data_IF_844060672889
#
_entry.id   IF_844060672889
#
_cell.length_a   1.000
_cell.length_b   1.000
_cell.length_c   1.000
_cell.angle_alpha   90.00
_cell.angle_beta   90.00
_cell.angle_gamma   90.00
#
_symmetry.space_group_name_H-M   'P 1'
#
loop_
_entity.id
_entity.type
_entity.pdbx_description
1 polymer ?
#
# COMPACT_ATOMS: atom_id res chain seq x y z
N UNK A 1 13.57 15.50 0.11
CA UNK A 1 12.53 14.97 0.64
C UNK A 1 13.01 14.31 2.15
N UNK A 2 12.53 15.18 2.94
CA UNK A 2 13.20 14.83 4.33
C UNK A 2 12.57 13.35 5.13
N UNK A 3 12.87 12.59 5.33
CA UNK A 3 12.39 11.21 5.88
C UNK A 3 11.64 11.77 7.18
N UNK A 4 10.65 11.10 7.15
CA UNK A 4 9.70 11.93 8.32
C UNK A 4 10.21 10.97 9.52
N UNK A 5 10.79 11.80 10.80
CA UNK A 5 11.59 11.51 12.13
C UNK A 5 10.45 10.03 12.66
N UNK A 6 11.37 8.96 13.27
CA UNK A 6 11.08 8.13 13.50
C UNK A 6 10.22 8.22 15.00
N UNK A 7 8.44 7.68 14.41
CA UNK A 7 7.94 7.99 15.62
C UNK A 7 6.83 8.91 14.87
N UNK A 8 7.16 9.43 13.77
CA UNK A 8 5.97 10.56 13.24
C UNK A 8 4.89 10.16 12.21
N UNK A 9 3.83 10.60 11.73
CA UNK A 9 2.87 9.91 10.83
C UNK A 9 3.99 9.85 9.78
N UNK A 10 3.82 8.97 8.75
CA UNK A 10 4.86 8.72 7.57
C UNK A 10 5.67 8.27 7.83
N UNK A 11 6.08 7.70 8.88
CA UNK A 11 7.33 7.41 9.33
C UNK A 11 7.59 5.75 8.62
N UNK A 12 8.38 5.52 7.70
CA UNK A 12 8.91 4.09 7.42
C UNK A 12 10.10 3.36 7.35
N UNK A 13 9.77 2.09 7.70
CA UNK A 13 10.91 0.92 8.22
C UNK A 13 10.90 -0.20 7.05
N UNK A 14 12.17 -0.77 7.25
CA UNK A 14 12.28 -2.20 6.33
C UNK A 14 11.84 -3.19 6.77
N UNK A 15 10.68 -4.26 6.51
CA UNK A 15 10.39 -4.78 7.19
C UNK A 15 11.16 -6.49 7.03
N UNK A 16 11.46 -7.02 7.96
CA UNK A 16 12.80 -8.04 8.33
C UNK A 16 12.64 -9.04 7.54
N UNK A 17 11.15 -9.51 7.30
CA UNK A 17 10.92 -10.46 6.33
C UNK A 17 11.25 -10.76 4.41
N UNK A 18 10.56 -9.96 4.42
CA UNK A 18 10.31 -9.10 2.65
C UNK A 18 11.10 -8.45 2.00
N UNK A 19 11.64 -7.05 2.96
CA UNK A 19 12.18 -6.53 2.46
C UNK A 19 11.71 -5.05 2.32
N UNK A 20 10.19 -4.89 2.21
CA UNK A 20 9.21 -4.07 1.69
C UNK A 20 9.13 -2.99 2.66
N UNK A 21 9.39 -1.75 2.03
CA UNK A 21 9.76 -0.69 2.88
C UNK A 21 7.78 0.00 3.50
N UNK A 22 7.58 0.34 4.56
CA UNK A 22 6.43 0.10 5.45
C UNK A 22 6.22 0.76 6.60
N UNK A 23 4.84 1.47 6.92
CA UNK A 23 4.96 2.06 7.77
C UNK A 23 5.63 1.45 9.36
N UNK A 24 6.09 3.17 10.18
CA UNK A 24 6.42 2.18 11.04
C UNK A 24 5.59 1.96 12.48
N UNK A 25 4.33 2.07 11.98
CA UNK A 25 3.37 1.90 12.71
C UNK A 25 2.95 0.42 12.58
N UNK A 26 3.35 0.21 11.90
CA UNK A 26 2.32 -1.28 11.18
C UNK A 26 3.10 -2.27 11.99
N UNK A 27 2.09 -3.11 12.70
CA UNK A 27 2.43 -4.51 13.37
C UNK A 27 2.40 -5.78 12.83
N UNK A 28 1.56 -5.75 11.80
CA UNK A 28 1.44 -6.70 10.53
C UNK A 28 1.54 -6.45 9.22
N UNK A 29 3.21 -7.17 8.32
CA UNK A 29 3.46 -6.48 7.36
C UNK A 29 2.57 -6.31 6.09
N UNK A 30 2.09 -5.27 5.59
CA UNK A 30 0.59 -5.11 4.06
C UNK A 30 1.51 -6.15 3.25
N UNK A 31 2.72 -6.06 3.05
CA UNK A 31 2.79 -6.86 1.88
C UNK A 31 3.41 -8.51 1.95
N UNK A 32 3.88 -8.98 3.06
CA UNK A 32 4.05 -10.76 3.60
C UNK A 32 2.74 -11.33 4.73
N UNK A 33 2.17 -9.84 5.46
CA UNK A 33 1.40 -10.93 6.18
C UNK A 33 1.84 -11.21 7.81
N UNK A 34 3.53 -11.43 7.79
CA UNK A 34 4.21 -11.86 8.79
C UNK A 34 3.71 -10.37 10.03
N UNK A 35 3.34 -10.97 11.17
CA UNK A 35 3.67 -9.90 12.34
C UNK A 35 4.97 -9.80 12.91
N UNK A 36 4.93 -7.97 12.89
CA UNK A 36 6.45 -7.46 13.11
C UNK A 36 6.66 -7.51 14.87
N UNK A 37 7.94 -7.86 14.84
CA UNK A 37 8.04 -8.02 17.09
C UNK A 37 8.73 -7.02 16.89
N UNK A 38 8.99 -6.04 16.54
CA UNK A 38 9.20 -4.41 16.84
C UNK A 38 8.54 -4.17 17.78
N UNK A 39 7.04 -4.01 18.24
CA UNK A 39 6.57 -3.33 18.84
C UNK A 39 6.14 -3.92 20.93
N UNK A 40 6.34 -3.36 21.43
CA UNK A 40 6.08 -3.38 22.78
C UNK A 40 4.32 -4.00 22.96
N UNK A 41 4.21 -5.04 23.33
CA UNK A 41 3.03 -5.45 23.95
C UNK A 41 2.13 -4.85 24.08
N UNK A 42 2.33 -3.29 24.39
CA UNK A 42 0.89 -2.26 24.76
C UNK A 42 1.33 -1.70 22.92
N UNK A 43 1.67 -1.54 22.40
CA UNK A 43 1.46 -1.25 20.89
C UNK A 43 0.61 -2.27 19.82
N UNK A 44 1.10 -3.66 20.22
CA UNK A 44 0.42 -4.70 19.59
C UNK A 44 -1.02 -4.66 20.05
N UNK A 45 -1.61 -4.49 21.45
CA UNK A 45 -3.29 -4.44 21.74
C UNK A 45 -3.28 -3.28 21.29
N UNK A 46 -3.02 -2.19 21.04
CA UNK A 46 -3.99 -1.23 21.07
C UNK A 46 -3.82 -0.58 19.73
N UNK A 47 -3.28 -1.42 18.29
CA UNK A 47 -3.14 -1.06 16.71
C UNK A 47 -4.73 -0.65 16.64
N UNK A 48 -4.99 0.08 15.78
CA UNK A 48 -6.03 0.77 15.20
C UNK A 48 -6.76 0.08 14.13
N UNK A 49 -8.05 -0.49 14.11
CA UNK A 49 -8.39 -0.67 13.09
C UNK A 49 -8.22 -0.31 11.81
N UNK A 50 -7.68 -0.89 10.82
CA UNK A 50 -7.55 -0.06 9.81
C UNK A 50 -8.69 0.14 8.88
N UNK A 51 -9.18 0.99 8.16
CA UNK A 51 -10.23 1.32 7.37
C UNK A 51 -9.71 1.17 5.94
N UNK A 52 -10.59 0.50 4.87
CA UNK A 52 -10.19 0.48 3.44
C UNK A 52 -10.70 1.51 2.87
N UNK A 53 -10.17 2.76 2.55
CA UNK A 53 -11.31 3.82 2.10
C UNK A 53 -11.53 3.79 0.71
N UNK A 54 -10.32 2.78 -0.09
CA UNK A 54 -10.72 2.46 -1.79
C UNK A 54 -10.44 0.95 -1.69
N UNK A 55 -11.43 0.32 -2.48
CA UNK A 55 -11.11 -1.15 -2.91
C UNK A 55 -11.50 -1.05 -4.19
N UNK A 56 -10.74 -1.25 -5.20
CA UNK A 56 -11.20 -1.69 -6.68
C UNK A 56 -10.24 -2.79 -7.08
N UNK A 57 -11.80 -3.86 -7.32
CA UNK A 57 -11.39 -5.13 -8.07
C UNK A 57 -11.83 -5.00 -9.47
N UNK A 58 -11.42 -5.92 -10.31
CA UNK A 58 -11.43 -6.50 -11.99
C UNK A 58 -11.01 -7.64 -12.12
N UNK A 59 -11.42 -7.72 -13.06
CA UNK A 59 -11.03 -8.35 -14.25
C UNK A 59 -10.40 -8.71 -15.68
N UNK A 60 -9.64 -9.13 -16.22
CA UNK A 60 -9.68 -9.49 -17.68
C UNK A 60 -9.62 -10.84 -18.24
N UNK A 61 -10.05 -10.62 -19.43
CA UNK A 61 -10.33 -12.26 -19.91
C UNK A 61 -10.03 -11.82 -21.47
N UNK A 62 -8.94 -12.98 -21.74
CA UNK A 62 -8.33 -13.48 -23.17
C UNK A 62 -9.25 -14.10 -23.65
N UNK A 63 -9.84 -13.35 -24.90
CA UNK A 63 -10.43 -13.97 -25.76
C UNK A 63 -10.26 -15.25 -26.51
N UNK A 64 -11.24 -16.18 -26.51
CA UNK A 64 -10.43 -18.05 -26.55
C UNK A 64 -9.84 -17.96 -28.31
N UNK A 65 -10.15 -16.94 -29.24
CA UNK A 65 -9.43 -17.42 -30.30
C UNK A 65 -8.64 -15.96 -30.94
N UNK A 66 -7.53 -15.25 -29.85
CA UNK A 66 -7.15 -13.97 -29.75
C UNK A 66 -5.49 -14.25 -30.02
N UNK A 67 -4.78 -13.25 -30.51
CA UNK A 67 -3.16 -13.23 -30.78
C UNK A 67 -3.14 -12.69 -29.03
N UNK A 68 -2.25 -13.53 -28.01
CA UNK A 68 -1.52 -13.59 -26.63
C UNK A 68 -1.38 -12.20 -26.30
N UNK A 69 -1.78 -11.42 -25.68
CA UNK A 69 -1.63 -10.26 -24.65
C UNK A 69 -0.89 -9.87 -24.24
N UNK A 70 0.06 -8.79 -23.85
CA UNK A 70 1.12 -8.45 -22.70
C UNK A 70 0.49 -7.14 -22.08
N UNK A 71 0.92 -7.47 -20.66
CA UNK A 71 0.42 -6.92 -19.70
C UNK A 71 1.04 -6.05 -18.90
N UNK A 72 1.21 -4.68 -18.21
CA UNK A 72 1.58 -4.42 -17.26
C UNK A 72 0.61 -3.30 -16.42
N UNK A 73 0.49 -3.78 -15.02
CA UNK A 73 -0.05 -3.43 -14.51
C UNK A 73 1.04 -2.04 -13.12
N UNK A 74 0.38 -0.89 -13.57
CA UNK A 74 0.76 0.08 -13.16
C UNK A 74 0.24 1.25 -11.86
N UNK A 75 0.45 1.61 -11.16
CA UNK A 75 -0.32 2.07 -9.69
C UNK A 75 0.55 3.61 -9.78
N UNK A 76 -0.62 4.48 -10.05
CA UNK A 76 -0.14 6.04 -9.82
C UNK A 76 -0.87 6.95 -8.53
N UNK A 77 -0.34 7.19 -8.13
CA UNK A 77 -0.59 8.20 -6.83
C UNK A 77 -0.89 9.74 -7.22
N UNK A 78 -1.73 10.02 -7.44
CA UNK A 78 -1.90 11.65 -7.20
C UNK A 78 -2.35 12.63 -6.34
N UNK A 79 -1.83 13.78 -6.05
CA UNK A 79 -2.47 14.91 -5.24
C UNK A 79 -4.12 15.45 -5.69
N UNK A 80 -4.48 16.24 -5.12
CA UNK A 80 -5.67 16.81 -5.11
C UNK A 80 -5.79 18.02 -6.10
N UNK A 81 -4.34 18.30 -6.90
CA UNK A 81 -4.45 18.89 -8.46
C UNK A 81 -4.18 18.41 -9.18
N UNK A 82 -4.44 17.12 -9.16
CA UNK A 82 -3.49 16.38 -10.31
C UNK A 82 -2.66 15.50 -10.44
N UNK A 83 -1.49 16.32 -9.72
CA UNK A 83 0.16 15.91 -9.85
C UNK A 83 0.60 15.13 -9.57
N UNK A 84 1.25 14.28 -10.46
CA UNK A 84 1.62 12.85 -9.93
C UNK A 84 2.85 13.00 -8.23
N UNK A 85 2.23 12.23 -7.36
CA UNK A 85 3.35 11.97 -6.46
C UNK A 85 4.30 10.65 -6.70
N UNK A 86 3.75 9.66 -6.78
CA UNK A 86 3.99 8.29 -7.47
C UNK A 86 4.00 7.58 -8.49
N UNK A 87 4.61 6.99 -9.13
CA UNK A 87 4.82 5.66 -9.98
C UNK A 87 4.73 4.44 -9.51
N UNK A 88 4.57 3.27 -9.77
CA UNK A 88 5.01 2.00 -9.26
C UNK A 88 4.60 1.29 -10.35
N UNK A 89 5.61 0.11 -10.76
CA UNK A 89 5.20 -0.94 -12.02
C UNK A 89 5.24 -2.14 -10.22
N UNK A 90 3.80 -2.69 -10.74
CA UNK A 90 3.29 -3.78 -9.67
C UNK A 90 3.22 -5.17 -10.46
N UNK A 91 3.09 -5.25 -11.71
CA UNK A 91 3.35 -6.44 -12.26
C UNK A 91 3.68 -6.47 -13.85
N UNK A 92 3.85 -7.70 -14.92
CA UNK A 92 4.10 -7.47 -16.34
C UNK A 92 3.76 -8.84 -16.26
N UNK A 93 2.86 -9.13 -17.18
CA UNK A 93 2.32 -10.72 -17.85
C UNK A 93 2.48 -10.77 -19.00
N UNK A 94 1.35 -11.88 -19.60
CA UNK A 94 1.58 -12.12 -20.87
C UNK A 94 -0.20 -12.98 -20.52
N UNK A 95 -1.20 -12.83 -21.22
CA UNK A 95 -2.43 -13.73 -21.77
C UNK A 95 -2.05 -14.63 -22.18
N UNK A 96 -2.57 -16.18 -22.80
CA UNK A 96 -2.82 -16.89 -23.84
C UNK A 96 -4.21 -16.61 -23.87
N UNK A 97 -4.88 -18.03 -25.23
CA UNK A 97 -6.31 -17.99 -25.22
C UNK A 97 -7.42 -18.26 -24.08
N UNK A 98 -8.26 -17.20 -23.97
CA UNK A 98 -8.99 -17.99 -23.05
C UNK A 98 -8.57 -17.63 -21.71
N UNK A 99 -7.41 -17.15 -21.54
CA UNK A 99 -7.05 -16.99 -20.15
C UNK A 99 -7.68 -15.93 -19.37
N UNK A 100 -8.05 -16.03 -17.82
CA UNK A 100 -8.87 -14.67 -17.04
C UNK A 100 -7.24 -14.34 -15.85
N UNK A 101 -7.16 -13.22 -15.89
CA UNK A 101 -6.17 -13.16 -14.24
C UNK A 101 -7.87 -11.97 -13.62
N UNK A 102 -7.17 -11.85 -12.26
CA UNK A 102 -7.87 -11.21 -11.31
C UNK A 102 -7.31 -10.04 -11.00
N UNK A 103 -7.35 -8.99 -10.84
CA UNK A 103 -6.40 -7.74 -10.08
C UNK A 103 -7.17 -7.01 -8.98
N UNK A 104 -6.55 -6.91 -7.66
CA UNK A 104 -7.14 -6.15 -6.64
C UNK A 104 -6.72 -5.38 -6.47
N UNK A 105 -6.65 -3.83 -5.87
CA UNK A 105 -5.91 -2.83 -5.45
C UNK A 105 -6.63 -2.73 -4.00
N UNK A 106 -5.88 -2.25 -2.76
CA UNK A 106 -6.96 -1.89 -1.78
C UNK A 106 -5.55 -0.64 -1.41
N UNK A 107 -6.80 0.75 -0.77
CA UNK A 107 -5.71 1.41 0.10
C UNK A 107 -6.18 1.30 1.54
N UNK A 108 -5.60 1.03 2.39
CA UNK A 108 -5.56 0.58 3.79
C UNK A 108 -5.05 1.75 4.85
N UNK A 109 -5.78 2.29 5.54
CA UNK A 109 -5.85 3.40 6.11
C UNK A 109 -5.56 3.51 7.59
N UNK A 110 -4.97 4.09 8.68
CA UNK A 110 -5.43 3.94 9.94
C UNK A 110 -4.87 5.36 10.74
N UNK A 111 -5.77 5.86 11.38
CA UNK A 111 -5.65 7.13 12.23
C UNK A 111 -4.05 6.95 13.02
N UNK A 112 -3.24 7.68 12.52
CA UNK A 112 -2.05 8.04 13.22
C UNK A 112 -2.22 8.96 14.24
N UNK A 113 -1.86 8.44 15.89
CA UNK A 113 -1.67 8.89 16.81
C UNK A 113 -1.00 10.11 16.93
N UNK A 114 -1.27 11.58 17.11
CA UNK A 114 0.46 12.71 17.12
C UNK A 114 0.08 13.76 16.13
N UNK A 115 -0.98 13.60 14.88
CA UNK A 115 -1.42 14.79 14.42
C UNK A 115 -2.54 15.93 14.70
N UNK A 116 -2.33 16.45 16.21
CA UNK A 116 -3.41 16.78 16.44
C UNK A 116 -2.38 18.58 16.63
N UNK A 117 -3.34 19.41 15.72
CA UNK A 117 -2.83 20.88 15.58
C UNK A 117 -1.34 20.98 15.71
N UNK A 118 -0.97 21.76 14.74
CA UNK A 118 -0.11 22.84 15.00
C UNK A 118 -0.43 23.67 15.75
N UNK A 119 -0.39 24.33 17.02
CA UNK A 119 -1.24 25.46 17.67
C UNK A 119 -0.22 26.71 16.76
N UNK A 120 -0.76 27.84 16.26
CA UNK A 120 -0.37 28.93 16.22
C UNK A 120 -0.31 29.35 17.97
N UNK A 121 0.94 29.36 18.07
CA UNK A 121 1.16 30.22 19.00
C UNK A 121 1.05 31.70 18.81
N UNK A 122 0.16 32.36 19.38
CA UNK A 122 -0.03 34.21 18.87
C UNK A 122 1.75 34.83 18.95
#
# INVERSE_FOLDING_TARGET
MSTPRPGTPGATRTCPHCKATILESASVCPACKHHLRFDSAVLQQSAPTATVPLRVQGTIQHPADGTAWEYTVVVTIRNGRGEEIKRQLVGVGAMLDGEERSFTLSVEATQAKGGGKRGTRH
#
